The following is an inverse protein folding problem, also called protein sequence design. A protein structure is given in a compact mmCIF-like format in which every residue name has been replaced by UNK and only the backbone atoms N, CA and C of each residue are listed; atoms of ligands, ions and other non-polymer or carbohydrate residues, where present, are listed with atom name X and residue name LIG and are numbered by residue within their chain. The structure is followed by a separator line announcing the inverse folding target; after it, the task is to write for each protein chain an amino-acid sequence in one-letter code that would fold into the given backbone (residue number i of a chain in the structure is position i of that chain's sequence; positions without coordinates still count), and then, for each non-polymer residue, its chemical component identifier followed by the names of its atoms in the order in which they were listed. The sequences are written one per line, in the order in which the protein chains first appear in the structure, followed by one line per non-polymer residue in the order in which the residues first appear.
data_IF_856703290125
#
_entry.id   IF_856703290125
#
_cell.length_a   1.000
_cell.length_b   1.000
_cell.length_c   1.000
_cell.angle_alpha   90.00
_cell.angle_beta   90.00
_cell.angle_gamma   90.00
#
_symmetry.space_group_name_H-M   'P 1'
#
loop_
_entity.id
_entity.type
_entity.pdbx_description
1 polymer ?
#
# COMPACT_ATOMS: atom_id res chain seq x y z
N UNK A 1 0.98 -7.80 16.21
CA UNK A 1 0.25 -7.50 15.46
C UNK A 1 -0.20 -8.39 14.32
N UNK A 2 -1.17 -9.16 13.85
CA UNK A 2 -1.10 -9.71 12.47
C UNK A 2 -0.62 -8.69 11.54
N UNK A 3 0.56 -9.46 10.70
CA UNK A 3 0.72 -8.24 9.24
C UNK A 3 0.38 -8.98 8.24
N UNK A 4 0.08 -10.51 7.90
CA UNK A 4 -0.31 -10.63 6.51
C UNK A 4 -1.55 -11.07 7.09
N UNK A 5 -2.81 -9.73 6.70
CA UNK A 5 -3.94 -10.15 6.91
C UNK A 5 -4.86 -9.07 5.90
N UNK A 6 -6.14 -9.35 5.71
CA UNK A 6 -7.06 -8.72 5.40
C UNK A 6 -7.31 -7.10 6.08
N UNK A 7 -7.74 -6.13 5.15
CA UNK A 7 -8.18 -4.89 5.86
C UNK A 7 -9.72 -5.34 6.81
N UNK A 8 -9.85 -5.25 8.43
CA UNK A 8 -10.88 -5.25 8.71
C UNK A 8 -11.07 -3.91 9.64
N UNK A 9 -12.56 -3.79 9.72
CA UNK A 9 -13.13 -2.62 10.69
C UNK A 9 -12.49 -2.54 11.90
N UNK A 10 -12.39 -4.02 12.48
CA UNK A 10 -11.83 -3.85 14.19
C UNK A 10 -10.15 -3.37 14.28
N UNK A 11 -9.70 -3.01 12.93
CA UNK A 11 -8.21 -2.76 13.23
C UNK A 11 -8.24 -0.98 13.42
N UNK A 12 -9.46 -0.30 13.31
CA UNK A 12 -9.16 1.13 14.05
C UNK A 12 -9.79 0.91 15.34
N UNK A 13 -10.18 0.10 16.18
CA UNK A 13 -9.88 -0.12 17.53
C UNK A 13 -8.84 -0.18 18.60
N UNK A 14 -7.75 -0.33 17.49
CA UNK A 14 -6.23 -0.60 18.33
C UNK A 14 -5.68 0.80 18.51
N UNK A 15 -5.22 0.97 19.68
CA UNK A 15 -4.83 2.47 20.27
C UNK A 15 -3.29 2.97 19.48
N UNK A 16 -2.39 1.98 19.10
CA UNK A 16 -1.07 1.77 18.28
C UNK A 16 -1.56 2.01 16.80
N UNK A 17 -2.40 1.52 16.31
CA UNK A 17 -3.14 1.81 14.70
C UNK A 17 -3.08 3.51 14.56
N UNK A 18 -3.77 3.51 16.05
CA UNK A 18 -5.16 4.90 16.07
C UNK A 18 -3.71 6.20 15.99
N UNK A 19 -2.79 5.62 16.72
CA UNK A 19 -1.41 6.42 16.99
C UNK A 19 -0.44 6.81 15.75
N UNK A 20 -0.27 6.01 14.73
CA UNK A 20 0.43 5.71 13.47
C UNK A 20 -0.58 6.06 12.70
N UNK A 21 -1.93 6.28 12.26
CA UNK A 21 -2.98 7.20 11.62
C UNK A 21 -2.62 8.88 11.88
N UNK A 22 -2.97 8.90 13.10
CA UNK A 22 -3.18 10.31 13.57
C UNK A 22 -1.95 11.21 13.15
N UNK A 23 -0.47 10.64 12.87
CA UNK A 23 0.76 11.02 12.73
C UNK A 23 1.15 11.17 11.26
N UNK A 24 0.33 10.32 10.88
CA UNK A 24 0.90 10.32 8.87
C UNK A 24 -0.19 10.88 8.12
N UNK A 25 -1.46 11.35 8.92
CA UNK A 25 -2.73 11.71 8.38
C UNK A 25 -3.53 12.90 9.90
N UNK A 26 -2.44 14.09 9.81
CA UNK A 26 -2.48 15.02 10.78
C UNK A 26 -3.67 16.29 10.23
N UNK A 27 -4.06 16.00 9.51
CA UNK A 27 -5.20 17.14 8.79
C UNK A 27 -6.22 16.50 8.76
N UNK A 28 -6.43 15.21 8.93
CA UNK A 28 -8.10 14.39 9.31
C UNK A 28 -8.25 14.76 10.91
N UNK A 29 -7.77 14.88 11.97
CA UNK A 29 -8.54 15.05 13.04
C UNK A 29 -9.07 16.63 13.15
N UNK A 30 -8.64 17.64 12.55
CA UNK A 30 -9.20 18.82 12.56
C UNK A 30 -10.36 19.31 11.69
N UNK A 31 -11.31 17.85 10.87
CA UNK A 31 -12.79 17.79 10.53
C UNK A 31 -13.30 16.75 11.33
N UNK A 32 -12.59 15.99 12.01
CA UNK A 32 -13.35 14.38 13.04
C UNK A 32 -12.50 14.38 13.99
N UNK A 33 -12.66 14.75 15.34
CA UNK A 33 -12.27 14.96 16.34
C UNK A 33 -11.89 13.71 17.68
N UNK A 34 -12.83 12.42 16.51
CA UNK A 34 -12.53 11.07 16.94
C UNK A 34 -11.90 10.33 15.94
N UNK A 35 -11.55 11.24 15.34
CA UNK A 35 -10.33 10.74 14.22
C UNK A 35 -9.12 9.48 14.81
N UNK A 36 -9.56 8.44 14.36
CA UNK A 36 -9.66 7.49 12.95
C UNK A 36 -11.38 7.02 13.04
N UNK A 37 -11.58 6.76 14.08
CA UNK A 37 -12.94 6.11 14.15
C UNK A 37 -14.40 7.13 13.67
N UNK A 38 -15.10 6.44 13.11
CA UNK A 38 -16.03 7.49 12.35
C UNK A 38 -15.21 7.70 10.73
N UNK A 39 -14.08 7.29 10.55
CA UNK A 39 -13.34 7.69 9.12
C UNK A 39 -12.77 6.26 8.62
N UNK A 40 -13.17 5.41 8.85
CA UNK A 40 -12.66 4.22 8.66
C UNK A 40 -12.40 3.86 7.16
N UNK A 41 -11.21 4.13 6.32
CA UNK A 41 -10.99 4.17 5.05
C UNK A 41 -9.97 2.74 4.97
N UNK A 42 -9.71 2.19 3.64
CA UNK A 42 -8.71 1.22 3.77
C UNK A 42 -7.59 1.67 2.96
N UNK A 43 -7.75 2.22 2.92
CA UNK A 43 -6.26 3.56 2.51
C UNK A 43 -5.21 3.94 3.23
N UNK A 44 -5.98 4.06 4.28
CA UNK A 44 -5.32 5.02 5.91
C UNK A 44 -5.28 3.37 6.76
N UNK A 45 -5.64 2.56 6.21
CA UNK A 45 -5.44 0.95 6.90
C UNK A 45 -3.96 0.67 6.12
N UNK A 46 -3.92 0.83 4.90
CA UNK A 46 -2.60 0.11 3.75
C UNK A 46 -1.73 0.52 4.70
N UNK A 47 -1.89 2.81 4.82
CA UNK A 47 -0.50 3.03 5.29
C UNK A 47 -0.10 3.04 6.22
N UNK A 48 -0.93 2.67 7.86
CA UNK A 48 -0.46 2.54 9.06
C UNK A 48 -0.16 0.98 9.22
N UNK A 49 -0.52 -0.07 8.17
CA UNK A 49 -0.54 -1.41 8.40
C UNK A 49 1.09 -1.53 7.93
N UNK A 50 1.40 -1.09 6.58
CA UNK A 50 2.17 -0.69 6.37
C UNK A 50 3.65 -0.36 7.38
N UNK A 51 3.50 0.78 7.59
CA UNK A 51 4.45 1.46 8.76
C UNK A 51 5.13 0.65 10.09
N UNK A 52 3.51 0.19 10.41
CA UNK A 52 3.23 -0.51 11.76
C UNK A 52 4.19 -1.62 11.58
N UNK A 53 4.07 -2.51 10.36
CA UNK A 53 4.68 -3.89 9.83
C UNK A 53 5.95 -3.63 9.46
N UNK A 54 6.71 -2.86 9.17
CA UNK A 54 7.84 -2.44 8.94
C UNK A 54 8.67 -2.09 10.38
N UNK A 55 7.82 -1.37 11.56
CA UNK A 55 8.32 -1.06 12.29
C UNK A 55 8.78 -2.52 13.34
N UNK A 56 7.31 -3.13 13.36
CA UNK A 56 7.18 -4.96 14.53
C UNK A 56 8.76 -5.97 13.68
N UNK A 57 9.11 -5.81 12.17
CA UNK A 57 10.12 -6.35 12.19
C UNK A 57 11.62 -5.63 11.67
N UNK A 58 11.81 -4.44 12.50
CA UNK A 58 12.57 -3.52 12.90
C UNK A 58 13.58 -3.41 11.31
N UNK A 59 12.69 -3.40 10.24
CA UNK A 59 12.89 -3.11 8.72
C UNK A 59 13.22 -1.51 8.22
N UNK A 60 13.71 -0.64 9.64
CA UNK A 60 13.61 0.82 9.25
C UNK A 60 15.10 0.96 10.10
N UNK A 61 16.42 0.56 9.73
CA UNK A 61 17.22 1.63 10.65
C UNK A 61 17.67 2.45 10.15
N UNK A 62 18.20 3.69 11.27
CA UNK A 62 18.12 4.99 10.89
C UNK A 62 19.30 5.49 10.04
N UNK A 63 19.99 4.75 9.59
CA UNK A 63 21.27 4.80 8.59
C UNK A 63 20.60 3.75 7.14
N UNK A 64 19.44 3.37 7.04
CA UNK A 64 18.47 2.53 6.21
C UNK A 64 18.31 3.44 4.58
N UNK A 65 17.77 2.82 4.02
CA UNK A 65 17.25 2.87 2.83
C UNK A 65 16.33 2.09 2.62
N UNK A 66 15.23 3.23 2.02
CA UNK A 66 14.02 2.61 1.91
C UNK A 66 13.49 2.91 0.29
N UNK A 67 12.59 2.17 -0.10
CA UNK A 67 12.20 2.10 -2.14
C UNK A 67 10.83 1.77 -1.65
N UNK A 68 9.79 3.02 -2.22
CA UNK A 68 8.31 3.15 -2.35
C UNK A 68 8.51 2.60 -3.92
N UNK A 69 7.55 2.04 -4.38
CA UNK A 69 7.74 1.38 -5.88
C UNK A 69 6.38 1.83 -6.24
N UNK A 70 5.78 2.56 -7.18
CA UNK A 70 4.34 2.98 -7.51
C UNK A 70 3.69 3.71 -6.46
N UNK A 71 4.78 4.75 -5.70
CA UNK A 71 4.38 5.28 -4.61
C UNK A 71 4.00 6.18 -4.67
N UNK A 72 3.50 6.76 -5.99
CA UNK A 72 2.92 8.75 -6.29
C UNK A 72 3.00 9.36 -5.63
N UNK A 73 2.59 10.00 -4.16
CA UNK A 73 2.51 10.64 -3.77
C UNK A 73 2.31 10.50 -1.67
N UNK A 74 2.22 9.41 -1.77
CA UNK A 74 1.40 8.58 -0.39
C UNK A 74 2.27 8.81 0.86
N UNK A 75 1.06 9.47 2.04
CA UNK A 75 1.80 9.95 3.14
C UNK A 75 2.91 8.98 3.57
N UNK A 76 2.98 7.61 3.80
CA UNK A 76 4.06 7.17 4.18
C UNK A 76 5.24 7.39 3.57
N UNK A 77 5.74 7.73 2.35
CA UNK A 77 7.15 8.58 1.72
C UNK A 77 7.81 9.21 3.26
N UNK A 78 6.93 10.68 3.63
CA UNK A 78 6.77 11.57 4.21
C UNK A 78 7.79 11.04 5.35
N UNK A 79 6.63 9.92 6.11
CA UNK A 79 6.81 9.78 7.44
C UNK A 79 7.96 9.22 7.89
N UNK A 80 8.52 8.47 6.66
CA UNK A 80 9.60 7.27 6.56
C UNK A 80 11.11 8.25 6.42
N UNK A 81 10.75 9.58 5.83
CA UNK A 81 11.67 10.34 5.73
C UNK A 81 12.29 11.16 7.13
N UNK A 82 11.58 10.81 7.92
CA UNK A 82 11.84 11.13 9.44
C UNK A 82 12.90 10.42 10.29
N UNK A 83 12.73 9.19 9.66
CA UNK A 83 13.17 7.67 10.21
C UNK A 83 14.22 6.96 9.68
N UNK A 84 14.36 7.32 8.52
CA UNK A 84 15.57 6.24 8.02
C UNK A 84 16.19 7.27 7.55
N UNK A 85 17.52 6.62 6.50
CA UNK A 85 18.40 8.07 6.15
C UNK A 85 17.90 8.47 4.72
N UNK A 86 17.44 7.70 3.52
CA UNK A 86 16.73 7.96 2.56
C UNK A 86 15.74 7.21 2.53
N UNK A 87 14.55 8.16 1.77
CA UNK A 87 13.53 7.17 1.05
C UNK A 87 13.72 7.84 -0.37
N UNK A 88 12.99 6.59 -1.24
CA UNK A 88 13.16 6.60 -2.74
C UNK A 88 11.80 6.71 -3.01
N UNK A 89 11.17 7.44 -3.78
CA UNK A 89 9.67 7.56 -4.53
C UNK A 89 10.13 6.76 -5.74
N UNK A 90 9.85 6.01 -6.28
CA UNK A 90 9.64 5.57 -7.83
C UNK A 90 8.45 5.72 -8.70
N UNK A 91 7.66 5.94 -9.27
CA UNK A 91 6.53 5.91 -10.33
C UNK A 91 6.72 6.49 -11.64
N UNK A 92 5.68 6.01 -12.99
CA UNK A 92 5.81 6.37 -14.05
C UNK A 92 5.21 8.05 -14.23
N UNK A 93 5.63 8.99 -13.09
CA UNK A 93 5.26 10.09 -12.80
C UNK A 93 4.51 10.79 -14.44
N UNK A 94 3.45 11.41 -14.44
CA UNK A 94 3.07 12.12 -15.59
C UNK A 94 2.44 11.17 -16.54
N UNK A 95 2.61 9.82 -16.55
CA UNK A 95 1.97 8.66 -17.26
C UNK A 95 0.89 7.56 -16.91
N UNK A 96 0.48 7.01 -17.97
CA UNK A 96 -0.79 6.36 -17.47
C UNK A 96 -1.84 6.55 -16.85
N UNK A 97 -3.06 5.87 -16.16
CA UNK A 97 -4.40 6.11 -15.64
C UNK A 97 -3.82 7.21 -14.70
N UNK A 98 -3.07 6.80 -13.78
CA UNK A 98 -2.82 7.85 -12.76
C UNK A 98 -2.57 9.06 -12.66
N UNK A 99 -1.81 9.93 -13.95
CA UNK A 99 -1.25 10.67 -14.26
C UNK A 99 -1.50 11.75 -13.83
N UNK A 100 -2.69 12.07 -13.17
CA UNK A 100 -3.59 13.18 -12.98
C UNK A 100 -3.76 13.26 -11.75
N UNK A 101 -3.49 12.01 -10.95
CA UNK A 101 -3.70 12.05 -9.38
C UNK A 101 -2.50 11.43 -8.77
N UNK A 102 -2.43 10.24 -8.61
CA UNK A 102 -1.47 9.47 -7.62
C UNK A 102 -0.22 9.65 -8.21
N UNK A 103 0.12 9.35 -9.39
CA UNK A 103 1.42 9.41 -10.16
C UNK A 103 1.49 10.87 -11.14
N UNK A 104 1.34 12.32 -10.19
CA UNK A 104 1.03 13.24 -10.77
C UNK A 104 2.87 13.95 -11.08
N UNK A 105 3.33 14.54 -12.21
CA UNK A 105 4.17 14.30 -12.77
C UNK A 105 4.86 15.76 -11.81
N UNK A 106 3.95 16.55 -11.02
CA UNK A 106 4.65 17.34 -10.52
C UNK A 106 5.80 16.99 -9.05
N UNK A 107 5.19 15.69 -9.01
CA UNK A 107 6.17 14.79 -8.04
C UNK A 107 7.97 14.83 -8.04
N UNK A 108 8.08 14.79 -9.37
CA UNK A 108 9.13 15.20 -9.89
C UNK A 108 10.38 16.53 -9.70
N UNK A 109 9.21 17.47 -9.84
CA UNK A 109 9.56 18.79 -9.35
C UNK A 109 9.45 19.68 -8.21
N UNK A 110 8.54 19.10 -7.59
CA UNK A 110 7.98 19.65 -5.95
C UNK A 110 7.05 18.61 -5.34
N UNK A 111 7.89 17.70 -4.51
CA UNK A 111 7.49 16.45 -4.06
C UNK A 111 7.17 17.05 -2.48
N UNK A 112 7.50 18.17 -2.28
CA UNK A 112 6.83 18.66 -0.39
C UNK A 112 5.50 19.52 -0.79
N UNK A 113 5.22 19.76 -1.78
CA UNK A 113 4.14 20.18 -2.43
C UNK A 113 2.66 19.45 -1.78
N UNK A 114 3.02 18.20 -2.22
CA UNK A 114 2.18 16.91 -1.94
C UNK A 114 2.28 16.08 -0.35
N UNK A 115 3.42 16.89 0.41
CA UNK A 115 3.47 16.81 2.03
C UNK A 115 1.86 16.93 2.88
N UNK A 116 1.31 15.96 3.40
CA UNK A 116 0.60 16.55 4.22
C UNK A 116 0.98 16.17 5.71
N UNK A 117 2.06 15.70 6.25
CA UNK A 117 2.59 15.17 7.37
C UNK A 117 3.83 16.26 7.58
N UNK A 118 4.46 16.18 8.38
CA UNK A 118 5.75 16.34 8.91
C UNK A 118 7.00 15.90 8.59
N UNK A 119 7.95 16.48 7.86
CA UNK A 119 8.93 15.38 6.71
C UNK A 119 10.15 16.02 6.77
N UNK A 120 11.44 15.09 6.85
CA UNK A 120 12.34 15.89 5.98
C UNK A 120 12.90 15.67 4.58
N UNK A 121 12.79 16.69 3.96
CA UNK A 121 12.40 17.18 2.33
C UNK A 121 14.09 16.63 1.95
N UNK A 122 15.33 16.89 2.93
CA UNK A 122 16.73 16.31 2.39
C UNK A 122 16.83 15.18 2.33
N UNK A 123 15.63 14.14 2.43
CA UNK A 123 16.22 12.94 2.72
C UNK A 123 14.65 11.87 1.45
N UNK A 124 14.47 12.74 0.83
CA UNK A 124 13.61 12.28 -0.12
C UNK A 124 13.97 12.47 -1.52
N UNK A 125 13.93 11.36 -2.16
CA UNK A 125 14.45 11.60 -3.73
C UNK A 125 13.49 10.46 -4.61
N UNK A 126 12.90 11.36 -5.07
CA UNK A 126 11.39 11.22 -5.84
C UNK A 126 12.60 10.88 -7.77
N UNK A 127 11.99 9.22 -8.16
CA UNK A 127 12.35 9.41 -9.49
C UNK A 127 11.26 8.59 -10.44
N UNK A 128 11.30 9.15 -11.82
CA UNK A 128 10.79 8.22 -12.95
C UNK A 128 11.24 6.92 -12.83
N UNK A 129 10.39 5.85 -12.96
CA UNK A 129 11.09 4.06 -13.04
C UNK A 129 9.91 3.68 -13.24
N UNK A 130 9.66 2.69 -14.29
CA UNK A 130 8.85 1.74 -14.37
C UNK A 130 9.05 0.59 -13.10
N UNK A 131 7.95 -0.19 -12.28
CA UNK A 131 8.12 -1.06 -11.20
C UNK A 131 8.37 -2.57 -11.79
N UNK A 132 8.62 -2.52 -13.33
CA UNK A 132 8.79 -3.75 -14.23
C UNK A 132 10.49 -3.58 -14.60
N UNK A 133 10.74 -2.35 -14.43
CA UNK A 133 12.20 -3.03 -14.70
C UNK A 133 12.89 -1.35 -13.48
N UNK A 134 12.83 -1.70 -12.57
CA UNK A 134 14.03 -0.96 -11.23
C UNK A 134 15.38 -0.78 -11.83
N UNK A 135 15.74 0.38 -12.38
CA UNK A 135 17.21 0.46 -12.86
C UNK A 135 18.00 0.64 -11.12
N UNK A 136 17.89 0.16 -10.21
CA UNK A 136 18.66 0.13 -8.93
C UNK A 136 19.66 -1.18 -9.03
N UNK A 137 20.35 -1.08 -8.45
CA UNK A 137 21.55 -1.94 -7.90
C UNK A 137 21.23 -3.48 -7.18
N UNK A 138 21.23 -4.35 -7.13
CA UNK A 138 21.25 -5.28 -6.20
C UNK A 138 21.14 -5.57 -5.06
N UNK A 139 20.50 -5.68 -4.25
CA UNK A 139 20.64 -5.80 -2.71
C UNK A 139 21.20 -3.98 -1.99
N UNK A 140 20.09 -3.06 -2.69
CA UNK A 140 20.67 -2.04 -2.09
C UNK A 140 19.64 -1.44 -1.27
N UNK A 141 18.39 -1.67 -0.97
CA UNK A 141 17.33 -1.27 0.24
C UNK A 141 17.01 -2.52 1.66
N UNK A 142 17.10 -1.78 2.51
CA UNK A 142 16.33 -2.40 3.69
C UNK A 142 15.24 -2.54 3.61
N UNK A 143 14.34 -2.12 3.03
CA UNK A 143 12.75 -2.52 2.67
C UNK A 143 12.75 -1.80 2.04
N UNK A 144 11.45 -2.74 1.29
CA UNK A 144 11.19 -1.85 -0.50
C UNK A 144 9.13 -1.86 -0.01
N UNK A 145 8.88 -0.99 -0.51
CA UNK A 145 7.16 -1.46 -0.37
C UNK A 145 6.29 -0.60 -1.74
N UNK A 146 5.17 -1.43 -1.45
CA UNK A 146 4.38 -0.93 -2.97
C UNK A 146 2.96 -0.72 -1.98
N UNK A 147 2.17 0.06 -2.55
CA UNK A 147 0.37 0.06 -1.84
C UNK A 147 -0.16 -0.29 -2.85
N UNK A 148 -1.49 -1.07 -2.97
CA UNK A 148 -2.39 -0.86 -3.88
C UNK A 148 -1.94 -0.73 -5.29
N UNK A 149 -0.67 -1.07 -6.02
CA UNK A 149 -0.11 -1.04 -7.31
C UNK A 149 -0.10 -2.18 -8.38
N UNK A 150 0.31 -3.32 -7.34
CA UNK A 150 0.44 -4.39 -8.16
C UNK A 150 -0.73 -5.01 -8.94
N UNK A 151 -2.01 -4.68 -8.80
CA UNK A 151 -2.95 -4.72 -9.41
C UNK A 151 -3.14 -4.40 -10.69
N UNK A 152 -2.55 -2.83 -11.21
CA UNK A 152 -2.24 -2.29 -11.56
C UNK A 152 -0.99 -2.50 -13.35
N UNK A 153 -0.29 -3.65 -12.36
CA UNK A 153 1.19 -3.83 -13.60
C UNK A 153 0.61 -4.98 -14.66
N UNK A 154 -0.72 -5.04 -14.91
CA UNK A 154 -0.77 -5.96 -16.12
C UNK A 154 -0.95 -7.23 -15.95
N UNK A 155 -1.74 -7.65 -15.47
CA UNK A 155 -2.50 -9.11 -14.98
C UNK A 155 -1.26 -9.72 -13.79
N UNK A 156 -1.39 -11.44 -13.44
CA UNK A 156 -0.47 -11.89 -12.06
C UNK A 156 0.75 -11.73 -13.17
N UNK A 157 0.73 -11.76 -14.70
CA UNK A 157 2.15 -11.72 -14.76
C UNK A 157 3.45 -10.57 -14.48
N UNK A 158 2.47 -9.15 -14.47
CA UNK A 158 3.11 -8.31 -14.22
C UNK A 158 3.54 -8.14 -12.73
N UNK A 159 2.42 -8.10 -11.84
CA UNK A 159 2.56 -8.37 -10.89
C UNK A 159 3.74 -9.12 -10.27
N UNK A 160 3.80 -10.15 -10.51
CA UNK A 160 5.02 -11.42 -10.43
C UNK A 160 6.14 -10.50 -10.59
N UNK A 161 6.60 -9.91 -11.62
CA UNK A 161 7.82 -9.19 -12.36
C UNK A 161 7.89 -7.66 -11.35
N UNK A 162 7.14 -7.39 -10.86
CA UNK A 162 7.42 -6.34 -10.12
C UNK A 162 7.87 -6.72 -9.06
N UNK A 163 7.29 -7.43 -8.14
CA UNK A 163 7.48 -8.44 -7.09
C UNK A 163 8.81 -8.87 -7.33
N UNK A 164 9.38 -9.72 -8.60
CA UNK A 164 10.96 -10.04 -8.57
C UNK A 164 11.67 -8.54 -8.62
N UNK A 165 11.28 -7.87 -9.16
CA UNK A 165 12.57 -6.60 -9.17
C UNK A 165 12.56 -6.11 -8.02
N UNK A 166 11.54 -6.13 -7.09
CA UNK A 166 11.41 -5.73 -5.73
C UNK A 166 12.35 -6.84 -5.02
N UNK A 167 12.37 -7.92 -5.23
CA UNK A 167 13.65 -8.93 -4.19
C UNK A 167 14.88 -9.06 -4.63
N UNK A 168 15.00 -7.99 -6.03
CA UNK A 168 16.35 -8.24 -6.54
C UNK A 168 16.64 -6.76 -6.11
N UNK A 169 16.29 -5.58 -5.52
CA UNK A 169 17.06 -4.40 -5.38
C UNK A 169 16.35 -4.42 -3.69
N UNK A 170 16.18 -5.33 -2.80
CA UNK A 170 16.16 -5.35 -1.56
C UNK A 170 17.51 -6.25 -1.02
N UNK A 171 17.87 -6.04 -0.21
CA UNK A 171 18.96 -6.47 0.60
C UNK A 171 18.40 -8.33 1.17
N UNK A 172 19.78 -8.80 1.47
CA UNK A 172 19.35 -9.78 1.84
C UNK A 172 18.72 -10.01 3.84
N UNK A 173 17.62 -10.33 3.78
CA UNK A 173 17.37 -10.30 5.29
C UNK A 173 16.20 -9.27 5.58
N UNK A 174 16.05 -8.32 4.43
CA UNK A 174 15.74 -7.11 4.50
C UNK A 174 13.96 -7.40 4.00
N UNK A 175 12.65 -6.44 4.07
CA UNK A 175 11.82 -6.60 3.69
C UNK A 175 10.70 -6.02 2.32
N UNK A 176 10.15 -7.17 2.01
CA UNK A 176 9.14 -6.73 0.78
C UNK A 176 7.95 -6.62 1.48
N UNK A 177 7.36 -5.29 1.12
CA UNK A 177 6.47 -5.36 2.00
C UNK A 177 5.24 -4.78 0.74
N UNK A 178 3.97 -5.15 1.00
CA UNK A 178 3.04 -4.69 -0.26
C UNK A 178 1.63 -4.56 0.31
N UNK A 179 0.68 -3.94 -0.15
CA UNK A 179 -0.96 -3.85 -0.37
C UNK A 179 -1.14 -4.47 -1.59
N UNK A 180 -2.45 -5.11 -1.59
CA UNK A 180 -3.49 -5.50 -3.19
C UNK A 180 -4.85 -5.43 -2.65
N UNK A 181 -5.69 -5.52 -3.81
CA UNK A 181 -7.11 -5.72 -3.68
C UNK A 181 -7.53 -7.14 -3.57
N UNK A 182 -8.41 -7.81 -3.18
CA UNK A 182 -8.32 -9.27 -3.11
C UNK A 182 -9.95 -9.62 -3.11
N UNK A 183 -10.24 -10.50 -3.74
CA UNK A 183 -11.67 -10.88 -3.72
C UNK A 183 -12.74 -11.36 -2.33
N UNK A 184 -13.44 -11.06 -1.83
CA UNK A 184 -13.65 -11.68 -0.45
C UNK A 184 -15.27 -12.24 -0.24
N UNK A 185 -15.71 -12.49 -1.60
CA UNK A 185 -16.91 -13.05 -1.77
C UNK A 185 -16.31 -14.67 -2.93
N UNK A 186 -17.49 -15.14 -3.25
CA UNK A 186 -17.56 -16.29 -4.09
C UNK A 186 -17.16 -15.70 -5.64
N UNK A 187 -17.15 -14.51 -6.27
CA UNK A 187 -17.00 -14.17 -7.13
C UNK A 187 -15.76 -14.28 -7.95
N UNK A 188 -15.38 -14.85 -9.33
CA UNK A 188 -14.41 -15.19 -9.99
C UNK A 188 -13.47 -13.66 -9.84
N UNK A 189 -11.96 -13.75 -10.06
CA UNK A 189 -10.96 -12.89 -10.53
C UNK A 189 -11.60 -12.52 -11.62
N UNK A 190 -10.86 -10.55 -11.48
CA UNK A 190 -11.51 -10.00 -12.54
C UNK A 190 -9.90 -9.32 -12.75
N UNK A 191 -9.83 -9.37 -14.17
CA UNK A 191 -8.57 -9.37 -15.44
C UNK A 191 -9.18 -8.48 -16.29
N UNK A 192 -8.84 -6.93 -15.92
CA UNK A 192 -9.62 -5.89 -17.07
C UNK A 192 -7.95 -4.70 -17.54
N UNK A 193 -7.97 -4.12 -18.57
CA UNK A 193 -7.07 -2.85 -18.73
C UNK A 193 -6.70 -2.19 -16.98
N UNK A 194 -5.58 -1.99 -16.76
CA UNK A 194 -5.21 -1.31 -15.68
C UNK A 194 -6.15 -1.52 -14.40
N UNK A 195 -6.82 -3.02 -13.81
CA UNK A 195 -7.03 -3.60 -13.08
C UNK A 195 -7.20 -4.93 -13.20
N UNK A 196 -6.50 -5.45 -12.00
CA UNK A 196 -6.64 -7.20 -11.53
C UNK A 196 -7.29 -7.38 -10.49
N UNK A 197 -8.36 -7.76 -10.09
CA UNK A 197 -8.36 -8.16 -8.64
C UNK A 197 -9.00 -9.69 -8.70
N UNK A 198 -7.20 -10.11 -7.30
CA UNK A 198 -7.56 -11.21 -7.44
C UNK A 198 -7.74 -12.18 -6.36
N UNK A 199 -8.07 -13.46 -6.29
CA UNK A 199 -8.60 -14.47 -5.68
C UNK A 199 -7.44 -14.23 -4.35
N UNK A 200 -8.26 -14.71 -3.16
CA UNK A 200 -7.23 -14.71 -2.02
C UNK A 200 -6.31 -15.95 -2.52
N UNK A 201 -6.63 -17.42 -3.07
CA UNK A 201 -5.88 -18.91 -3.06
C UNK A 201 -4.95 -17.99 -4.44
N UNK A 202 -5.16 -17.64 -5.36
CA UNK A 202 -4.45 -17.00 -6.08
C UNK A 202 -3.65 -16.10 -5.89
N UNK A 203 -3.29 -15.45 -4.77
CA UNK A 203 -2.18 -14.68 -4.02
C UNK A 203 -1.44 -15.29 -3.15
N UNK A 204 -2.30 -16.28 -2.02
CA UNK A 204 -1.28 -17.15 -1.77
C UNK A 204 -0.34 -18.02 -2.63
N UNK A 205 -0.70 -18.30 -3.62
CA UNK A 205 0.00 -19.06 -4.65
C UNK A 205 1.36 -18.20 -5.24
N UNK A 206 0.81 -17.11 -6.03
CA UNK A 206 1.81 -15.83 -6.03
C UNK A 206 3.19 -15.75 -4.98
N UNK A 207 2.60 -15.76 -4.13
CA UNK A 207 3.38 -15.54 -2.95
C UNK A 207 4.53 -16.52 -2.41
N UNK A 208 4.22 -17.78 -2.71
CA UNK A 208 4.91 -19.46 -2.82
C UNK A 208 5.58 -19.60 -4.23
N UNK A 209 5.32 -19.03 -4.97
CA UNK A 209 5.85 -18.94 -6.17
C UNK A 209 7.52 -17.63 -6.39
N UNK A 210 7.16 -16.95 -5.24
CA UNK A 210 8.30 -15.70 -5.29
C UNK A 210 9.62 -16.28 -4.78
N UNK A 211 10.77 -16.79 -5.52
CA UNK A 211 11.90 -17.31 -5.12
C UNK A 211 12.35 -16.59 -4.42
N UNK A 212 13.59 -17.03 -3.54
CA UNK A 212 13.71 -16.37 -2.07
C UNK A 212 13.17 -15.68 -1.40
N UNK A 213 11.95 -15.27 -1.55
CA UNK A 213 11.74 -14.24 -0.58
C UNK A 213 10.31 -15.30 -0.08
N UNK A 214 10.30 -15.34 1.63
CA UNK A 214 9.37 -16.11 2.37
C UNK A 214 8.28 -14.93 3.43
N UNK A 215 7.14 -15.31 3.31
CA UNK A 215 6.01 -14.69 4.24
C UNK A 215 6.49 -15.21 5.50
N UNK A 216 6.57 -13.68 5.98
CA UNK A 216 7.09 -13.58 7.59
C UNK A 216 5.52 -14.32 8.37
N UNK A 217 4.63 -14.12 8.31
CA UNK A 217 4.05 -15.22 9.03
C UNK A 217 3.32 -15.52 7.65
N UNK A 218 1.93 -16.55 8.29
CA UNK A 218 0.81 -17.16 7.38
C UNK A 218 -0.22 -15.89 7.29
N UNK A 219 -0.94 -16.03 6.38
CA UNK A 219 -1.72 -14.55 5.96
C UNK A 219 -3.13 -15.04 5.89
N UNK A 220 -3.49 -14.31 7.08
CA UNK A 220 -4.86 -14.76 7.03
C UNK A 220 -5.96 -13.62 6.62
N UNK A 221 -6.33 -14.37 5.96
CA UNK A 221 -8.09 -13.77 5.23
C UNK A 221 -9.61 -14.06 5.48
N UNK A 222 -9.21 -13.80 7.08
CA UNK A 222 -10.87 -14.20 7.68
C UNK A 222 -11.29 -12.66 7.45
N UNK A 223 -12.25 -12.44 7.53
CA UNK A 223 -12.97 -11.11 7.69
C UNK A 223 -14.47 -11.44 8.63
N UNK A 224 -14.39 -9.88 9.50
CA UNK A 224 -15.51 -9.88 10.22
C UNK A 224 -16.52 -10.07 9.70
N UNK A 225 -17.91 -10.45 10.69
CA UNK A 225 -19.28 -9.98 9.94
C UNK A 225 -19.47 -8.74 10.03
N UNK A 226 -19.30 -7.67 10.47
CA UNK A 226 -19.06 -6.33 11.01
C UNK A 226 -18.22 -5.75 9.69
N UNK A 227 -17.31 -5.93 9.47
CA UNK A 227 -16.51 -5.63 8.12
C UNK A 227 -17.63 -5.81 6.69
N UNK A 228 -18.01 -7.22 6.62
CA UNK A 228 -18.74 -7.56 5.59
C UNK A 228 -20.36 -6.95 5.96
N UNK A 229 -20.71 -6.72 6.31
CA UNK A 229 -22.04 -5.76 6.56
C UNK A 229 -21.64 -4.60 6.26
N UNK A 230 -20.56 -3.88 5.38
CA UNK A 230 -20.43 -2.08 5.33
C UNK A 230 -20.04 -2.30 3.60
N UNK A 231 -20.88 -2.69 2.87
CA UNK A 231 -20.09 -2.58 1.28
C UNK A 231 -20.47 -1.35 0.72
N UNK A 232 -19.12 -0.87 -0.27
CA UNK A 232 -19.78 0.53 -1.04
C UNK A 232 -19.44 -0.02 -2.06
N UNK A 233 -20.20 0.57 -3.00
CA UNK A 233 -19.90 0.41 -4.24
C UNK A 233 -19.02 1.28 -5.01
N UNK A 234 -18.32 0.92 -6.11
CA UNK A 234 -17.39 1.95 -7.40
C UNK A 234 -18.02 2.91 -7.57
N UNK A 235 -19.60 3.02 -7.77
CA UNK A 235 -20.25 3.86 -8.85
C UNK A 235 -20.58 5.01 -7.33
N UNK A 236 -21.28 4.46 -6.12
CA UNK A 236 -21.22 5.60 -4.97
C UNK A 236 -19.81 5.93 -4.71
N UNK A 237 -18.71 5.60 -4.36
CA UNK A 237 -17.55 6.29 -4.30
C UNK A 237 -17.12 7.30 -5.13
N UNK A 238 -17.48 7.01 -6.45
CA UNK A 238 -17.39 7.82 -7.38
C UNK A 238 -18.44 9.24 -7.44
N UNK A 239 -19.09 8.95 -7.06
CA UNK A 239 -20.27 9.92 -6.98
C UNK A 239 -20.53 10.88 -5.81
N UNK A 240 -19.69 9.76 -4.86
CA UNK A 240 -19.43 10.88 -3.54
C UNK A 240 -18.16 11.44 -3.74
N UNK A 241 -17.16 11.13 -4.24
CA UNK A 241 -16.22 11.71 -4.61
C UNK A 241 -16.38 13.10 -5.70
N UNK A 242 -17.11 13.18 -6.79
CA UNK A 242 -17.76 13.66 -7.29
C UNK A 242 -18.46 15.21 -6.60
N UNK A 243 -18.83 15.00 -5.52
CA UNK A 243 -19.63 15.89 -4.75
C UNK A 243 -18.42 16.27 -3.30
N UNK A 244 -17.00 15.83 -3.48
CA UNK A 244 -16.18 16.32 -2.58
C UNK A 244 -16.96 15.61 -1.39
N UNK A 245 -17.24 14.43 -1.37
CA UNK A 245 -17.95 13.92 0.30
C UNK A 245 -17.05 12.53 0.11
N UNK A 246 -16.76 11.69 1.03
CA UNK A 246 -16.67 10.40 1.57
C UNK A 246 -17.56 9.76 2.81
N UNK A 247 -18.32 8.96 1.80
CA UNK A 247 -18.76 7.73 2.69
C UNK A 247 -18.06 7.17 4.02
N UNK A 248 -18.10 6.72 5.22
CA UNK A 248 -17.51 6.16 5.99
C UNK A 248 -18.08 4.92 6.43
N UNK A 249 -18.41 3.68 6.75
CA UNK A 249 -16.74 2.96 6.71
C UNK A 249 -16.78 2.94 4.87
N UNK A 250 -15.57 2.83 4.34
CA UNK A 250 -15.05 2.64 3.29
C UNK A 250 -14.07 1.06 3.08
N UNK A 251 -14.04 0.25 3.43
CA UNK A 251 -13.32 -1.04 3.59
C UNK A 251 -13.90 -2.27 2.48
N UNK A 252 -14.94 -2.63 2.21
CA UNK A 252 -15.42 -3.33 1.25
C UNK A 252 -15.81 -2.46 0.39
N UNK A 253 -15.22 -2.76 -1.28
CA UNK A 253 -15.93 -2.04 -2.08
C UNK A 253 -16.02 -3.09 -3.01
N UNK A 254 -16.94 -2.81 -3.71
CA UNK A 254 -17.60 -3.26 -4.69
C UNK A 254 -17.31 -2.82 -6.14
N UNK A 255 -17.37 -4.04 -7.61
CA UNK A 255 -17.45 -3.45 -8.55
C UNK A 255 -17.68 -4.97 -9.10
N UNK A 256 -18.50 -4.74 -10.19
CA UNK A 256 -18.98 -5.76 -11.09
C UNK A 256 -19.19 -7.11 -10.24
N UNK A 257 -20.15 -7.23 -9.17
CA UNK A 257 -20.44 -7.99 -8.23
C UNK A 257 -19.57 -8.44 -7.01
N UNK A 258 -18.19 -7.84 -7.30
CA UNK A 258 -16.56 -8.94 -6.70
C UNK A 258 -17.22 -7.64 -5.36
N UNK A 259 -17.17 -8.25 -4.69
CA UNK A 259 -16.17 -7.51 -3.06
C UNK A 259 -14.95 -7.75 -2.86
N UNK A 260 -14.16 -6.44 -2.90
CA UNK A 260 -13.37 -6.59 -2.28
C UNK A 260 -12.98 -5.95 -1.52
N UNK A 261 -11.63 -6.31 -0.70
CA UNK A 261 -10.46 -4.93 0.11
C UNK A 261 -9.16 -4.98 0.14
N UNK A 262 -8.67 -4.33 0.77
CA UNK A 262 -6.72 -4.24 0.73
C UNK A 262 -6.46 -5.52 1.50
N UNK A 263 -5.29 -6.16 1.02
CA UNK A 263 -4.59 -7.03 2.40
C UNK A 263 -3.39 -6.31 2.11
N UNK A 264 -2.73 -6.65 3.60
CA UNK A 264 -1.08 -6.66 3.05
C UNK A 264 -0.33 -7.92 3.61
N UNK A 265 0.55 -7.83 3.02
CA UNK A 265 1.56 -8.90 2.71
C UNK A 265 3.06 -8.54 3.06
N UNK A 266 3.91 -9.24 3.58
CA UNK A 266 5.35 -9.04 4.26
C UNK A 266 5.78 -10.14 3.86
N UNK A 267 6.96 -10.30 3.15
CA UNK A 267 7.83 -11.08 2.69
C UNK A 267 9.37 -11.06 3.09
N UNK A 268 10.10 -11.64 3.47
CA UNK A 268 11.63 -11.29 3.81
C UNK A 268 12.70 -12.18 3.18
N UNK A 269 13.49 -11.76 2.56
CA UNK A 269 14.43 -12.39 1.40
C UNK A 269 15.23 -13.12 2.24
N UNK A 270 15.29 -14.20 2.15
CA UNK A 270 16.26 -15.57 2.29
C UNK A 270 17.42 -15.55 1.68
N UNK A 271 17.49 -15.62 0.60
CA UNK A 271 18.72 -15.81 -0.33
C UNK A 271 18.43 -15.12 -1.96
#
# INVERSE_FOLDING_TARGET
MQLNKLCNIEDWDRDARAATMRRILPYLPKAHTEFPKGMEHRKHWEFAQILDGLDQLNALPSDGLVLGVAAGHEEVLYDLTNRVRWVFATDIYGIGAFAGYEAAHTMLQDPDSFARCPHNRNRLVVQYMDALDLRHEDETFDAVYSLSSIEHFGAEAGAMTALDEQRRVVKQGGIVAFTTEVIVNDAPSLDVPDLTLFRSEQLADMCQRLPGLELVEPIDFSMSDRTLANVTTMEQAQADAQRSYVAYPQIVMELQGRQFTSVAIFLRRTA
#
